data_IF_564901760872
#
_entry.id   IF_564901760872
#
_cell.length_a   1.000
_cell.length_b   1.000
_cell.length_c   1.000
_cell.angle_alpha   90.00
_cell.angle_beta   90.00
_cell.angle_gamma   90.00
#
_symmetry.space_group_name_H-M   'P 1'
#
loop_
_entity.id
_entity.type
_entity.pdbx_description
1 polymer ?
#
# COMPACT_ATOMS: atom_id res chain seq x y z
N UNK A 1 -10.79 -23.34 14.35
CA UNK A 1 -11.06 -21.45 13.86
C UNK A 1 -10.67 -21.00 13.23
N UNK A 2 -11.59 -19.86 12.52
CA UNK A 2 -11.12 -19.27 11.20
C UNK A 2 -10.07 -18.74 11.69
N UNK A 3 -9.23 -18.09 10.89
CA UNK A 3 -7.63 -17.20 10.61
C UNK A 3 -7.45 -16.36 9.83
N UNK A 4 -7.24 -15.04 10.07
CA UNK A 4 -6.84 -14.40 9.31
C UNK A 4 -5.26 -14.13 9.06
N UNK A 5 -4.69 -14.31 7.88
CA UNK A 5 -3.25 -13.73 7.50
C UNK A 5 -3.59 -12.40 7.18
N UNK A 6 -2.06 -11.60 7.59
CA UNK A 6 -2.14 -10.26 7.25
C UNK A 6 -0.28 -10.29 6.65
N UNK A 7 0.17 -10.04 5.49
CA UNK A 7 1.47 -9.89 5.29
C UNK A 7 1.28 -8.97 4.57
N UNK A 8 2.73 -8.13 4.78
CA UNK A 8 3.93 -7.30 4.72
C UNK A 8 5.04 -7.52 4.67
N UNK A 9 6.03 -6.79 4.05
CA UNK A 9 7.56 -6.35 4.01
C UNK A 9 7.54 -5.19 5.32
N UNK A 10 6.71 -4.27 5.56
CA UNK A 10 7.27 -3.13 6.01
C UNK A 10 6.28 -2.91 7.62
N UNK A 11 6.56 -1.81 8.14
CA UNK A 11 6.19 -1.56 9.06
C UNK A 11 4.40 -1.48 8.97
N UNK A 12 4.21 -0.30 7.89
CA UNK A 12 2.93 -0.11 7.43
C UNK A 12 1.59 -1.14 7.71
N UNK A 13 1.61 -2.53 7.67
CA UNK A 13 0.61 -3.53 7.73
C UNK A 13 0.38 -3.54 9.55
N UNK A 14 0.99 -2.76 10.54
CA UNK A 14 0.95 -2.95 11.28
C UNK A 14 -0.56 -2.15 11.56
N UNK A 15 -0.72 -0.90 11.11
CA UNK A 15 -2.00 -0.04 10.90
C UNK A 15 -3.38 -1.05 10.56
N UNK A 16 -2.83 -1.77 9.21
CA UNK A 16 -4.17 -2.21 8.56
C UNK A 16 -4.27 -3.67 10.10
N UNK A 17 -3.69 -4.28 11.31
CA UNK A 17 -3.66 -4.70 12.11
C UNK A 17 -4.66 -4.57 12.77
N UNK A 18 -4.26 -3.34 12.93
CA UNK A 18 -4.79 -2.31 14.49
C UNK A 18 -6.29 -2.06 14.09
N UNK A 19 -6.79 -2.28 12.52
CA UNK A 19 -8.10 -1.54 12.31
C UNK A 19 -8.63 -2.71 12.13
N UNK A 20 -8.34 -3.87 11.90
CA UNK A 20 -8.92 -5.24 11.97
C UNK A 20 -9.45 -6.14 12.78
N UNK A 21 -8.70 -5.67 14.26
CA UNK A 21 -8.47 -6.20 15.59
C UNK A 21 -9.63 -5.32 16.36
N UNK A 22 -10.26 -4.24 15.77
CA UNK A 22 -11.25 -3.42 15.93
C UNK A 22 -12.80 -4.09 15.58
N UNK A 23 -13.04 -5.03 14.76
CA UNK A 23 -14.03 -5.33 14.53
C UNK A 23 -14.02 -7.00 14.16
N UNK A 24 -13.13 -7.79 14.69
CA UNK A 24 -12.93 -9.40 14.83
C UNK A 24 -12.14 -9.70 15.94
N UNK A 25 -12.52 -10.82 16.86
CA UNK A 25 -11.64 -11.57 17.64
C UNK A 25 -10.96 -12.50 16.92
N UNK A 26 -11.18 -12.86 15.77
CA UNK A 26 -10.48 -13.30 14.81
C UNK A 26 -9.13 -13.35 15.05
N UNK A 27 -8.11 -14.98 15.00
CA UNK A 27 -7.06 -15.52 15.74
C UNK A 27 -6.26 -14.46 14.20
N UNK A 28 -4.91 -13.63 14.47
CA UNK A 28 -4.72 -12.71 13.39
C UNK A 28 -3.27 -13.45 13.09
N UNK A 29 -2.41 -14.12 11.97
CA UNK A 29 -1.34 -14.65 11.73
C UNK A 29 -0.70 -13.39 10.82
N UNK A 30 0.37 -12.59 11.49
CA UNK A 30 1.06 -11.47 10.71
C UNK A 30 2.65 -12.24 10.05
N UNK A 31 2.39 -12.09 8.95
CA UNK A 31 3.59 -12.31 8.40
C UNK A 31 4.34 -11.15 8.18
N UNK A 32 5.47 -10.77 8.53
CA UNK A 32 6.51 -9.79 8.47
C UNK A 32 7.68 -10.53 7.50
N UNK A 33 7.68 -9.90 6.03
CA UNK A 33 8.09 -10.43 5.28
C UNK A 33 9.59 -9.45 5.14
N UNK A 34 10.57 -9.40 6.05
CA UNK A 34 11.70 -8.59 6.09
C UNK A 34 12.82 -9.01 5.02
N UNK A 35 13.26 -10.39 4.87
CA UNK A 35 13.78 -10.84 3.97
C UNK A 35 13.82 -9.77 2.54
N UNK A 36 12.38 -9.81 2.23
CA UNK A 36 12.49 -8.72 1.05
C UNK A 36 11.81 -7.60 1.11
N UNK A 37 12.25 -6.83 2.20
CA UNK A 37 12.12 -5.41 2.19
C UNK A 37 13.10 -4.82 1.09
N UNK A 38 12.24 -3.53 1.04
CA UNK A 38 10.97 -3.20 0.91
C UNK A 38 10.68 -3.41 -0.78
N UNK A 39 9.80 -4.17 -1.09
CA UNK A 39 8.57 -4.50 -1.92
C UNK A 39 8.61 -3.51 -3.55
N UNK A 40 8.53 -2.19 -3.01
CA UNK A 40 8.68 -1.30 -3.60
C UNK A 40 9.89 -1.01 -4.56
N UNK A 41 10.99 -1.95 -4.51
CA UNK A 41 12.33 -1.23 -4.81
C UNK A 41 12.91 -3.05 -5.70
N UNK A 42 11.77 -3.96 -5.18
CA UNK A 42 11.52 -5.16 -6.74
C UNK A 42 11.02 -4.91 -7.71
N UNK A 43 11.64 -5.80 -8.89
CA UNK A 43 10.92 -5.33 -10.07
C UNK A 43 9.49 -6.29 -10.36
N UNK A 44 8.47 -6.14 -11.09
CA UNK A 44 7.21 -6.55 -10.90
C UNK A 44 7.73 -7.94 -10.87
N UNK A 45 8.16 -8.77 -11.73
CA UNK A 45 8.94 -10.48 -11.48
C UNK A 45 9.11 -11.25 -11.04
N UNK A 46 10.31 -10.12 -9.57
CA UNK A 46 10.52 -10.93 -8.45
C UNK A 46 9.44 -10.41 -7.57
N UNK A 47 8.58 -9.39 -7.14
CA UNK A 47 7.85 -9.18 -6.53
C UNK A 47 6.48 -10.43 -6.81
N UNK A 48 6.44 -10.89 -7.74
CA UNK A 48 5.29 -11.84 -8.63
C UNK A 48 5.77 -13.09 -7.95
N UNK A 49 6.56 -13.30 -7.79
CA UNK A 49 7.52 -14.43 -7.19
C UNK A 49 7.32 -14.58 -5.85
N UNK A 50 7.84 -13.29 -5.12
CA UNK A 50 7.74 -13.08 -4.03
C UNK A 50 6.24 -13.07 -2.89
N UNK A 51 5.20 -12.55 -3.60
CA UNK A 51 4.14 -12.97 -3.49
C UNK A 51 3.52 -14.23 -3.57
N UNK A 52 3.59 -14.98 -5.03
CA UNK A 52 3.29 -16.00 -4.75
C UNK A 52 3.81 -17.41 -3.70
N UNK A 53 5.29 -17.08 -3.42
CA UNK A 53 5.63 -18.10 -2.67
C UNK A 53 5.20 -17.55 -0.88
N UNK A 54 5.06 -16.00 -1.24
CA UNK A 54 4.47 -15.58 0.35
C UNK A 54 2.68 -16.42 0.61
N UNK A 55 2.16 -16.16 -0.37
CA UNK A 55 0.57 -16.95 -0.39
C UNK A 55 0.95 -18.53 -0.05
N UNK A 56 1.66 -19.40 -0.86
CA UNK A 56 1.72 -20.40 -0.94
C UNK A 56 2.03 -20.99 0.92
N UNK A 57 3.03 -20.22 1.43
CA UNK A 57 4.09 -20.72 2.40
C UNK A 57 2.34 -20.35 3.50
N UNK A 58 1.54 -19.16 2.87
CA UNK A 58 0.66 -18.75 4.27
C UNK A 58 -0.48 -20.09 4.22
N UNK A 59 -0.87 -20.59 2.63
CA UNK A 59 -1.74 -21.63 2.96
C UNK A 59 -1.23 -22.95 3.52
N UNK A 60 -0.01 -23.29 3.17
CA UNK A 60 0.62 -24.38 3.62
C UNK A 60 0.70 -24.21 5.57
N UNK A 61 1.00 -23.58 5.79
CA UNK A 61 1.25 -23.50 7.03
C UNK A 61 0.32 -23.38 8.14
N UNK A 62 -0.97 -22.35 7.69
CA UNK A 62 -1.97 -21.64 8.76
C UNK A 62 -3.33 -22.10 7.98
N UNK A 63 -3.33 -22.55 6.96
CA UNK A 63 -4.91 -22.67 6.52
C UNK A 63 -5.63 -21.60 6.91
N UNK A 64 -5.20 -20.23 6.47
CA UNK A 64 -6.07 -18.95 6.43
C UNK A 64 -7.50 -19.15 5.21
N UNK A 65 -8.69 -18.71 6.62
CA UNK A 65 -9.81 -18.34 5.81
C UNK A 65 -10.08 -17.43 5.23
N UNK A 66 -8.86 -16.32 5.10
CA UNK A 66 -8.61 -14.74 4.08
C UNK A 66 -7.50 -14.69 4.37
N UNK A 67 -6.81 -13.93 3.37
CA UNK A 67 -5.46 -13.54 3.38
C UNK A 67 -5.27 -12.18 2.84
N UNK A 68 -4.35 -11.19 3.67
CA UNK A 68 -4.95 -9.48 3.30
C UNK A 68 -3.46 -9.27 3.06
N UNK A 69 -3.48 -8.91 2.14
CA UNK A 69 -2.47 -8.66 1.39
C UNK A 69 -2.27 -6.62 1.65
N UNK A 70 -1.21 -6.93 2.81
CA UNK A 70 -1.41 -5.13 3.30
C UNK A 70 -0.60 -4.31 2.87
N UNK A 71 -0.04 -4.06 1.88
CA UNK A 71 1.02 -3.17 0.85
C UNK A 71 0.18 -3.05 -0.15
N UNK A 72 0.14 -1.67 -0.52
CA UNK A 72 -0.11 -0.92 -1.21
C UNK A 72 0.16 -1.37 -2.69
N UNK A 73 1.42 -1.36 -2.84
CA UNK A 73 2.48 -2.03 -3.93
C UNK A 73 1.76 -3.11 -4.68
N UNK A 74 1.85 -4.58 -4.28
CA UNK A 74 1.17 -5.68 -4.65
C UNK A 74 -0.14 -5.72 -4.97
N UNK A 75 -1.00 -4.72 -3.71
CA UNK A 75 -2.44 -4.90 -4.26
C UNK A 75 -2.65 -4.27 -5.41
N UNK A 76 -2.02 -3.64 -5.66
CA UNK A 76 -2.24 -2.81 -7.10
C UNK A 76 -1.59 -3.43 -8.18
N UNK A 77 -0.34 -3.66 -8.26
CA UNK A 77 0.52 -4.73 -9.43
C UNK A 77 0.36 -5.93 -9.39
N UNK A 78 -0.87 -6.36 -8.65
CA UNK A 78 -1.39 -8.17 -8.72
C UNK A 78 -2.80 -8.03 -8.03
N UNK A 79 -3.61 -6.92 -9.31
CA UNK A 79 -5.13 -6.88 -8.21
C UNK A 79 -6.45 -8.51 -8.80
N UNK A 80 -5.07 -9.01 -9.68
CA UNK A 80 -6.30 -10.23 -10.02
C UNK A 80 -5.84 -11.37 -9.06
N UNK A 81 -4.92 -11.29 -8.50
CA UNK A 81 -5.34 -12.19 -6.99
C UNK A 81 -6.14 -11.77 -5.94
N UNK A 82 -6.86 -10.41 -6.50
CA UNK A 82 -7.79 -10.50 -4.95
C UNK A 82 -9.32 -11.23 -5.43
N UNK A 83 -9.92 -11.44 -4.33
CA UNK A 83 -10.91 -11.77 -4.37
C UNK A 83 -11.69 -12.41 -3.12
N UNK A 84 -12.50 -13.50 -3.10
CA UNK A 84 -13.11 -13.90 -2.30
C UNK A 84 -11.81 -14.39 -0.95
N UNK A 85 -11.27 -15.00 -0.98
CA UNK A 85 -9.61 -15.11 -0.21
C UNK A 85 -8.98 -14.72 -0.10
N UNK A 86 -8.31 -13.74 -0.76
CA UNK A 86 -7.11 -12.75 -1.23
C UNK A 86 -7.68 -11.57 -0.82
N UNK A 87 -7.33 -10.58 -0.22
CA UNK A 87 -7.80 -9.42 -0.23
C UNK A 87 -6.33 -7.71 -0.37
N UNK A 88 -6.58 -7.19 -1.33
CA UNK A 88 -5.29 -6.42 -1.10
C UNK A 88 -6.20 -4.49 -0.45
N UNK A 89 -4.74 -4.21 -0.07
CA UNK A 89 -4.95 -2.82 0.87
C UNK A 89 -4.85 -1.57 -0.45
N UNK A 90 -6.12 -0.90 -1.15
CA UNK A 90 -6.02 -0.23 -1.96
C UNK A 90 -6.32 1.38 -1.86
N UNK A 91 -5.85 2.08 -2.69
CA UNK A 91 -5.86 3.54 -2.06
C UNK A 91 -7.19 3.98 -2.33
N UNK A 92 -7.90 4.37 -1.20
CA UNK A 92 -9.08 4.59 -0.55
C UNK A 92 -9.64 6.13 -1.34
N UNK A 93 -9.72 6.16 -3.15
CA UNK A 93 -9.91 6.84 -3.71
C UNK A 93 -11.41 7.43 -3.64
N UNK A 94 -12.37 6.69 -3.47
CA UNK A 94 -14.05 7.18 -3.20
C UNK A 94 -13.75 8.26 -2.54
N UNK A 95 -13.35 7.75 -1.04
CA UNK A 95 -13.40 8.55 0.01
C UNK A 95 -12.58 10.09 0.11
N UNK A 96 -11.82 10.07 -0.97
CA UNK A 96 -10.88 11.08 -1.26
C UNK A 96 -11.85 11.86 -2.11
N UNK A 97 -11.84 11.19 -3.44
CA UNK A 97 -13.12 11.97 -4.14
C UNK A 97 -14.51 12.81 -3.40
N UNK A 98 -14.65 12.07 -2.34
CA UNK A 98 -15.86 12.51 -1.59
C UNK A 98 -15.35 13.97 -0.52
N UNK A 99 -13.80 13.90 -0.35
CA UNK A 99 -13.79 15.18 0.52
C UNK A 99 -12.62 16.36 -0.40
N UNK A 100 -12.66 16.23 -1.45
CA UNK A 100 -12.05 16.91 -2.57
C UNK A 100 -13.26 18.28 -3.00
N UNK A 101 -12.74 19.04 -2.84
CA UNK A 101 -13.64 20.17 -3.05
C UNK A 101 -13.48 20.82 -4.45
N UNK A 102 -12.45 20.50 -5.29
CA UNK A 102 -12.15 20.98 -6.52
C UNK A 102 -11.50 19.30 -7.55
N UNK A 103 -12.14 17.82 -6.59
CA UNK A 103 -11.58 16.84 -7.57
C UNK A 103 -10.43 16.65 -8.08
N UNK A 104 -9.37 17.57 -7.73
CA UNK A 104 -8.03 17.16 -7.67
C UNK A 104 -7.50 16.54 -6.13
N UNK A 105 -6.81 15.10 -7.20
CA UNK A 105 -6.37 14.35 -5.84
C UNK A 105 -4.84 14.55 -6.08
N UNK A 106 -4.25 14.40 -5.63
CA UNK A 106 -2.79 13.44 -5.44
C UNK A 106 -2.76 12.29 -4.91
N UNK A 107 -1.95 11.20 -5.53
CA UNK A 107 -1.45 9.38 -5.41
C UNK A 107 -0.03 9.89 -5.11
N UNK A 108 -0.05 8.99 -3.62
CA UNK A 108 1.27 9.40 -3.18
C UNK A 108 1.82 7.88 -2.99
N UNK A 109 2.70 7.37 -4.20
CA UNK A 109 3.11 5.85 -3.87
C UNK A 109 4.24 5.63 -4.59
N UNK A 110 5.29 4.32 -4.25
CA UNK A 110 6.41 3.96 -4.21
C UNK A 110 6.34 4.32 -6.40
N UNK A 111 7.76 4.17 -6.76
CA UNK A 111 8.03 4.79 -8.01
C UNK A 111 7.32 3.64 -8.90
N UNK A 112 7.59 2.76 -8.16
CA UNK A 112 6.68 0.99 -9.17
C UNK A 112 5.12 1.56 -9.26
N UNK A 113 4.79 1.48 -8.39
CA UNK A 113 3.38 1.70 -8.23
C UNK A 113 3.02 2.74 -8.55
N UNK A 114 2.99 4.28 -9.03
CA UNK A 114 2.82 5.21 -9.64
C UNK A 114 2.92 5.13 -10.84
N UNK A 115 3.90 4.17 -11.79
CA UNK A 115 4.16 4.10 -13.25
C UNK A 115 3.91 3.33 -13.73
N UNK A 116 2.96 1.97 -12.52
CA UNK A 116 2.53 1.36 -13.44
C UNK A 116 0.60 1.39 -13.94
N UNK A 117 0.98 0.60 -15.00
CA UNK A 117 -0.42 0.43 -15.88
C UNK A 117 -1.84 0.05 -14.96
N UNK A 118 -1.21 -1.00 -14.14
CA UNK A 118 -2.32 -1.62 -12.97
C UNK A 118 -3.05 -0.28 -12.30
N UNK A 119 -2.17 0.83 -11.76
CA UNK A 119 -2.52 1.76 -10.82
C UNK A 119 -3.55 2.56 -11.74
N UNK A 120 -2.91 2.87 -12.92
CA UNK A 120 -3.86 4.14 -14.44
C UNK A 120 -5.06 3.31 -14.73
N UNK A 121 -5.22 1.35 -14.78
CA UNK A 121 -6.65 1.09 -14.55
C UNK A 121 -7.34 1.38 -13.38
N UNK A 122 -6.87 1.29 -12.69
CA UNK A 122 -7.51 1.27 -11.03
C UNK A 122 -8.62 2.92 -11.27
N UNK A 123 -7.58 3.70 -11.80
CA UNK A 123 -8.19 5.22 -10.87
C UNK A 123 -8.78 5.14 -12.49
N UNK A 124 -9.21 4.37 -13.15
CA UNK A 124 -10.16 4.94 -14.41
C UNK A 124 -11.64 4.43 -14.22
N UNK A 125 -11.75 3.66 -13.15
CA UNK A 125 -12.87 3.17 -12.26
C UNK A 125 -13.74 4.10 -11.86
N UNK A 126 -12.98 5.55 -11.44
CA UNK A 126 -13.46 6.86 -10.83
C UNK A 126 -13.77 7.64 -11.75
N UNK A 127 -14.24 7.24 -12.84
CA UNK A 127 -14.14 8.81 -13.78
C UNK A 127 -13.39 9.55 -14.29
N UNK A 128 -13.07 9.81 -15.95
CA UNK A 128 -11.71 10.22 -16.07
C UNK A 128 -11.96 11.51 -16.14
N UNK A 129 -13.02 12.38 -15.68
CA UNK A 129 -12.81 13.52 -15.85
C UNK A 129 -11.93 14.47 -14.84
N UNK A 130 -11.63 13.50 -13.76
CA UNK A 130 -10.94 13.65 -12.65
C UNK A 130 -9.40 13.45 -12.38
N UNK A 131 -9.00 15.09 -11.95
CA UNK A 131 -7.41 15.09 -12.20
C UNK A 131 -6.62 14.11 -10.87
N UNK A 132 -5.94 13.24 -11.66
CA UNK A 132 -5.67 12.60 -10.56
C UNK A 132 -3.64 12.94 -10.60
N UNK A 133 -2.83 13.32 -9.77
CA UNK A 133 -1.70 13.54 -10.13
C UNK A 133 -1.19 12.63 -9.12
N UNK A 134 0.10 11.49 -9.57
CA UNK A 134 0.52 10.51 -9.63
C UNK A 134 1.93 10.63 -9.07
N UNK A 135 2.44 10.76 -7.54
CA UNK A 135 3.25 11.90 -6.94
C UNK A 135 4.62 10.60 -6.65
N UNK A 136 5.78 10.52 -6.48
CA UNK A 136 6.91 9.88 -6.03
C UNK A 136 6.99 10.34 -4.72
N UNK A 137 6.77 9.31 -4.17
CA UNK A 137 6.78 9.58 -2.50
C UNK A 137 7.65 8.40 -2.07
N UNK A 138 8.40 7.82 -2.46
CA UNK A 138 9.31 6.40 -2.39
C UNK A 138 10.13 6.75 -1.25
N UNK A 139 10.73 8.04 -0.92
CA UNK A 139 11.62 8.10 0.01
C UNK A 139 10.88 8.82 1.57
N UNK A 140 9.45 9.36 1.14
CA UNK A 140 8.69 9.60 2.15
C UNK A 140 8.39 8.01 3.08
N UNK A 141 7.71 7.65 1.74
CA UNK A 141 7.85 5.86 2.16
C UNK A 141 8.41 5.18 2.94
N UNK A 142 9.66 5.36 2.34
CA UNK A 142 10.78 4.61 3.09
C UNK A 142 11.03 4.88 4.43
N UNK A 143 10.74 6.12 5.00
CA UNK A 143 11.26 6.56 6.01
C UNK A 143 9.83 6.14 7.00
N UNK A 144 8.80 6.16 6.67
CA UNK A 144 7.84 5.64 7.26
C UNK A 144 7.67 4.08 7.47
N UNK A 145 8.19 3.10 6.61
CA UNK A 145 8.29 1.68 6.77
C UNK A 145 9.70 1.33 7.59
N UNK A 146 10.73 2.27 7.70
CA UNK A 146 11.98 1.53 8.69
C UNK A 146 11.69 2.69 9.97
N UNK A 147 10.80 3.13 10.49
CA UNK A 147 10.43 3.97 11.26
C UNK A 147 11.34 5.30 11.98
N UNK A 148 11.84 5.63 10.89
CA UNK A 148 12.78 7.06 10.85
C UNK A 148 12.12 8.17 11.10
N UNK A 149 10.47 7.94 10.62
CA UNK A 149 9.54 8.83 11.09
C UNK A 149 9.37 9.42 12.27
N UNK A 150 9.93 8.33 13.31
CA UNK A 150 9.67 8.35 14.91
C UNK A 150 11.20 9.12 15.50
N UNK A 151 12.27 8.53 14.99
CA UNK A 151 13.54 8.96 15.34
C UNK A 151 13.95 10.09 15.02
N UNK A 152 13.87 10.61 13.57
CA UNK A 152 13.93 11.82 12.76
C UNK A 152 12.43 13.03 12.40
N UNK A 153 12.04 13.16 13.04
CA UNK A 153 10.76 13.38 12.58
C UNK A 153 10.87 14.86 11.84
N UNK A 154 12.38 15.39 12.50
CA UNK A 154 12.49 17.23 11.13
C UNK A 154 12.88 16.67 10.07
N UNK A 155 13.47 15.43 9.65
CA UNK A 155 13.72 15.33 8.16
C UNK A 155 12.36 14.57 7.44
N UNK A 156 11.19 14.13 7.83
CA UNK A 156 10.04 13.79 7.62
C UNK A 156 9.46 14.76 7.29
N UNK A 157 9.32 15.80 8.10
CA UNK A 157 8.45 17.04 7.92
C UNK A 157 9.13 17.92 6.69
N UNK A 158 10.40 18.01 6.51
CA UNK A 158 11.42 18.31 5.38
C UNK A 158 11.39 18.13 4.36
N UNK A 159 11.04 16.09 4.03
CA UNK A 159 11.08 15.61 2.65
C UNK A 159 9.48 15.97 1.98
N UNK A 160 8.59 15.66 3.47
CA UNK A 160 7.03 15.85 3.60
C UNK A 160 6.32 17.18 2.37
N UNK A 161 6.95 18.09 3.20
CA UNK A 161 7.20 19.52 2.61
C UNK A 161 7.34 20.36 1.09
N UNK A 162 8.64 19.80 1.53
CA UNK A 162 9.40 19.54 -0.06
C UNK A 162 8.48 18.90 -1.69
N UNK A 163 7.96 18.07 -0.90
CA UNK A 163 7.37 16.75 -2.23
C UNK A 163 5.62 17.68 -2.45
N UNK A 164 5.27 18.60 -1.04
CA UNK A 164 3.96 19.13 -1.32
C UNK A 164 4.11 20.23 -2.19
N UNK A 165 5.50 21.32 -1.74
CA UNK A 165 5.47 22.31 -2.41
C UNK A 165 5.79 21.85 -3.93
N UNK A 166 6.89 20.98 -4.51
CA UNK A 166 7.19 20.76 -6.00
C UNK A 166 5.67 21.23 -6.21
N UNK A 167 4.81 20.32 -6.04
CA UNK A 167 3.71 19.02 -6.44
C UNK A 167 2.49 19.80 -6.49
N UNK A 168 2.36 20.79 -5.14
CA UNK A 168 0.62 21.39 -5.15
C UNK A 168 1.12 22.96 -5.22
N UNK A 169 2.15 23.24 -4.41
CA UNK A 169 2.09 25.15 -4.48
C UNK A 169 3.12 25.26 -5.62
N UNK A 170 2.10 25.91 -6.66
CA UNK A 170 2.79 26.86 -7.65
C UNK A 170 3.69 27.97 -7.21
N UNK A 171 4.89 27.95 -7.68
CA UNK A 171 5.40 29.36 -7.41
C UNK A 171 4.68 30.31 -7.79
N UNK A 172 4.41 31.07 -7.12
CA UNK A 172 3.67 32.60 -7.81
C UNK A 172 5.10 33.14 -8.25
#
# INVERSE_FOLDING_TARGET
MSRIAVFDSGLGSLSIIRSIQKFTKTEIIYYADQKNFPYGKKTKLQLKKIIDQTIQKLEDQFHPSLIIMASNTPSILFSNYLGKKIVGVLPPIEKALLLSENGRIGILGTKATIRSKELSRYLKKFNSERNFKKIDATELIKLVETGQFLTNPNNCKKITRDLLKKNFIKNK
#
